data_IF_025978402591
#
_entry.id   IF_025978402591
#
_cell.length_a   1.000
_cell.length_b   1.000
_cell.length_c   1.000
_cell.angle_alpha   90.00
_cell.angle_beta   90.00
_cell.angle_gamma   90.00
#
_symmetry.space_group_name_H-M   'P 1'
#
loop_
_entity.id
_entity.type
_entity.pdbx_description
1 polymer ?
#
# COMPACT_ATOMS: atom_id res chain seq x y z
N UNK A 1 -3.30 9.44 34.32
CA UNK A 1 -4.43 8.84 35.01
C UNK A 1 -4.96 8.77 33.49
N UNK A 2 -5.28 7.29 33.86
CA UNK A 2 -5.64 6.25 32.82
C UNK A 2 -7.43 5.82 32.78
N UNK A 3 -7.99 5.96 31.50
CA UNK A 3 -9.15 6.09 31.36
C UNK A 3 -9.51 5.16 29.96
N UNK A 4 -8.59 3.35 29.12
CA UNK A 4 -9.32 3.19 28.44
C UNK A 4 -9.48 1.59 28.43
N UNK A 5 -10.62 1.19 29.37
CA UNK A 5 -11.37 0.01 28.77
C UNK A 5 -12.68 -0.01 29.04
N UNK A 6 -13.25 -0.25 28.32
CA UNK A 6 -14.52 -0.62 28.26
C UNK A 6 -14.80 -1.81 27.18
N UNK A 7 -14.39 -3.10 27.79
CA UNK A 7 -15.19 -3.95 27.52
C UNK A 7 -16.22 -4.34 26.60
N UNK A 8 -16.58 -4.32 25.29
CA UNK A 8 -17.88 -4.56 24.83
C UNK A 8 -18.20 -6.01 24.93
N UNK A 9 -18.56 -6.47 26.09
CA UNK A 9 -19.87 -7.72 25.74
C UNK A 9 -20.71 -8.00 25.23
N UNK A 10 -20.31 -8.35 23.80
CA UNK A 10 -21.82 -8.76 22.64
C UNK A 10 -22.12 -9.91 23.28
N UNK A 11 -23.34 -9.68 23.71
CA UNK A 11 -24.40 -10.36 24.02
C UNK A 11 -24.99 -11.48 22.28
N UNK A 12 -24.37 -12.48 22.58
CA UNK A 12 -25.19 -13.81 21.91
C UNK A 12 -26.69 -13.83 22.13
N UNK A 13 -27.52 -13.54 21.41
CA UNK A 13 -28.86 -13.57 21.05
C UNK A 13 -29.05 -14.61 20.42
N UNK A 14 -29.34 -15.70 19.89
CA UNK A 14 -31.03 -16.66 19.09
C UNK A 14 -31.04 -16.10 17.97
N UNK A 15 -30.15 -16.95 16.76
CA UNK A 15 -30.62 -17.48 15.27
C UNK A 15 -31.77 -18.33 15.97
N UNK A 16 -32.87 -17.93 15.46
CA UNK A 16 -33.95 -19.23 15.61
C UNK A 16 -33.94 -19.64 13.48
N UNK A 17 -34.06 -20.75 14.13
CA UNK A 17 -34.18 -21.89 12.69
C UNK A 17 -35.71 -21.61 12.37
N UNK A 18 -35.77 -21.63 10.97
CA UNK A 18 -36.71 -22.47 10.14
C UNK A 18 -36.41 -22.19 8.46
N UNK A 19 -36.57 -23.67 8.35
CA UNK A 19 -36.17 -24.22 6.99
C UNK A 19 -37.54 -23.54 5.88
N UNK A 20 -36.86 -22.82 5.01
CA UNK A 20 -37.90 -23.05 4.18
C UNK A 20 -37.52 -23.77 2.57
N UNK A 21 -38.13 -25.37 2.04
CA UNK A 21 -38.17 -25.68 1.19
C UNK A 21 -38.24 -25.10 -0.37
N UNK A 22 -37.14 -25.03 -1.42
CA UNK A 22 -37.00 -24.66 -2.37
C UNK A 22 -36.46 -25.31 -3.49
N UNK A 23 -36.61 -26.49 -4.18
CA UNK A 23 -36.12 -27.62 -5.05
C UNK A 23 -35.77 -26.51 -6.41
N UNK A 24 -34.74 -26.91 -6.91
CA UNK A 24 -34.27 -26.67 -7.66
C UNK A 24 -33.61 -27.86 -8.26
N UNK A 25 -33.38 -28.51 -9.12
CA UNK A 25 -32.66 -29.51 -9.88
C UNK A 25 -31.90 -29.09 -11.03
N UNK A 26 -31.01 -28.45 -11.51
CA UNK A 26 -30.52 -29.24 -13.12
C UNK A 26 -29.14 -29.41 -12.93
N UNK A 27 -28.37 -30.46 -12.92
CA UNK A 27 -27.78 -31.15 -14.00
C UNK A 27 -26.51 -30.23 -14.83
N UNK A 28 -25.14 -30.70 -13.66
CA UNK A 28 -24.00 -31.96 -14.65
C UNK A 28 -23.37 -31.06 -15.74
N UNK A 29 -22.10 -31.05 -15.82
CA UNK A 29 -21.22 -31.53 -16.70
C UNK A 29 -19.58 -31.67 -15.95
N UNK A 30 -19.09 -32.79 -15.60
CA UNK A 30 -17.86 -32.46 -15.62
C UNK A 30 -16.74 -32.42 -17.12
N UNK A 31 -15.99 -31.40 -16.92
CA UNK A 31 -14.78 -31.76 -17.47
C UNK A 31 -13.66 -31.98 -16.96
N UNK A 32 -12.88 -33.34 -17.36
CA UNK A 32 -12.21 -33.47 -16.59
C UNK A 32 -10.51 -33.04 -17.54
N UNK A 33 -10.05 -32.20 -17.89
CA UNK A 33 -8.86 -32.23 -18.97
C UNK A 33 -7.63 -32.50 -18.03
N UNK A 34 -7.22 -33.75 -18.54
CA UNK A 34 -5.86 -34.17 -18.41
C UNK A 34 -4.77 -33.66 -18.94
N UNK A 35 -3.77 -33.05 -18.45
CA UNK A 35 -2.39 -32.39 -18.82
C UNK A 35 -1.42 -33.76 -19.35
N UNK A 36 -1.23 -33.73 -20.51
CA UNK A 36 -0.15 -34.56 -20.20
C UNK A 36 1.53 -34.13 -19.71
N UNK A 37 1.97 -34.17 -18.80
CA UNK A 37 3.22 -33.94 -18.66
C UNK A 37 4.64 -34.31 -20.02
N UNK A 38 5.04 -33.14 -20.30
CA UNK A 38 6.41 -33.45 -20.69
C UNK A 38 7.46 -32.83 -19.88
N UNK A 39 7.99 -34.21 -19.42
CA UNK A 39 9.25 -34.12 -18.73
C UNK A 39 9.91 -34.01 -20.05
N UNK A 40 11.07 -32.75 -20.18
CA UNK A 40 12.48 -32.81 -20.38
C UNK A 40 13.71 -32.52 -19.67
N UNK A 41 14.40 -33.69 -19.28
CA UNK A 41 15.80 -33.55 -18.56
C UNK A 41 17.14 -33.14 -19.45
N UNK A 42 17.98 -32.83 -18.50
CA UNK A 42 19.21 -32.61 -18.68
C UNK A 42 19.82 -31.88 -20.31
N UNK A 43 21.00 -30.80 -19.85
CA UNK A 43 22.22 -30.55 -20.75
C UNK A 43 22.64 -29.67 -20.39
N UNK A 44 23.72 -29.52 -18.92
CA UNK A 44 24.71 -29.32 -19.03
C UNK A 44 26.26 -29.61 -20.10
N UNK A 45 26.65 -28.45 -20.59
CA UNK A 45 27.63 -29.15 -21.18
C UNK A 45 28.52 -27.77 -21.31
N UNK A 46 29.75 -28.00 -20.12
CA UNK A 46 30.56 -27.43 -20.16
C UNK A 46 32.45 -27.53 -21.67
N UNK A 47 32.37 -26.52 -22.27
CA UNK A 47 33.36 -27.08 -23.31
C UNK A 47 34.20 -25.70 -23.04
N UNK A 48 35.58 -26.09 -23.30
CA UNK A 48 36.90 -25.12 -22.62
C UNK A 48 37.71 -24.93 -23.18
N UNK A 49 38.65 -24.43 -24.27
CA UNK A 49 39.70 -24.09 -23.60
C UNK A 49 40.83 -24.01 -25.45
N UNK A 50 41.43 -23.27 -25.39
CA UNK A 50 42.09 -23.10 -26.56
C UNK A 50 42.14 -21.98 -27.70
N UNK A 51 42.98 -21.18 -28.14
CA UNK A 51 43.80 -20.56 -27.94
C UNK A 51 44.67 -19.61 -29.00
N UNK A 52 45.13 -18.82 -28.95
CA UNK A 52 45.84 -18.10 -29.81
C UNK A 52 46.04 -16.58 -29.95
N UNK A 53 47.86 -16.49 -29.82
CA UNK A 53 48.36 -15.79 -29.61
C UNK A 53 48.50 -14.62 -30.68
N UNK A 54 48.62 -13.30 -30.87
CA UNK A 54 49.51 -12.27 -31.85
C UNK A 54 49.11 -11.10 -30.67
N UNK A 55 51.00 -10.63 -30.68
CA UNK A 55 51.04 -9.51 -30.41
C UNK A 55 50.49 -8.14 -31.02
N UNK A 56 49.93 -7.11 -30.96
CA UNK A 56 50.02 -5.87 -31.40
C UNK A 56 50.24 -4.52 -30.45
N UNK A 57 51.47 -4.12 -30.68
CA UNK A 57 51.51 -2.74 -29.76
C UNK A 57 50.89 -1.75 -30.59
N UNK A 58 49.91 -0.97 -29.65
CA UNK A 58 49.30 0.31 -29.69
C UNK A 58 49.12 0.85 -28.20
N UNK A 59 49.34 2.01 -28.60
CA UNK A 59 50.13 3.48 -27.43
C UNK A 59 48.43 3.36 -26.35
N UNK A 60 48.52 4.14 -25.69
CA UNK A 60 47.59 3.78 -24.81
C UNK A 60 46.62 5.21 -24.82
N UNK A 61 45.19 4.85 -23.85
CA UNK A 61 44.64 5.63 -23.24
C UNK A 61 43.43 5.02 -22.80
N UNK A 62 43.18 5.18 -21.37
CA UNK A 62 42.46 4.89 -20.49
C UNK A 62 41.04 4.40 -20.60
N UNK A 63 41.25 2.89 -20.16
CA UNK A 63 40.04 1.76 -19.69
C UNK A 63 39.65 2.48 -18.34
N UNK A 64 38.15 3.39 -18.90
CA UNK A 64 37.49 3.77 -17.12
C UNK A 64 36.27 3.87 -17.86
N UNK A 65 35.84 2.83 -18.20
CA UNK A 65 33.67 3.02 -18.95
C UNK A 65 33.83 1.47 -18.35
N UNK A 66 32.78 1.16 -17.31
CA UNK A 66 32.01 -0.04 -17.27
C UNK A 66 31.08 0.22 -15.86
N UNK A 67 32.23 0.65 -14.73
CA UNK A 67 31.57 0.85 -13.58
C UNK A 67 30.73 1.67 -12.38
N UNK A 68 30.30 2.78 -13.49
CA UNK A 68 29.64 3.80 -13.59
C UNK A 68 28.13 3.75 -13.81
N UNK A 69 27.87 2.60 -14.56
CA UNK A 69 26.68 3.06 -15.06
C UNK A 69 25.57 2.07 -14.59
N UNK A 70 25.60 1.21 -13.80
CA UNK A 70 24.75 0.26 -12.60
C UNK A 70 24.33 0.84 -11.26
N UNK A 71 25.06 2.08 -11.01
CA UNK A 71 24.64 2.35 -9.84
C UNK A 71 23.60 4.21 -9.76
N UNK A 72 23.73 4.42 -11.15
CA UNK A 72 22.93 5.28 -11.05
C UNK A 72 21.81 5.29 -11.60
N UNK A 73 21.05 4.06 -12.01
CA UNK A 73 19.92 3.58 -12.28
C UNK A 73 18.78 2.97 -10.92
N UNK A 74 19.90 3.37 -9.97
CA UNK A 74 19.08 2.30 -9.06
C UNK A 74 18.44 3.89 -8.22
N UNK A 75 19.03 5.00 -8.01
CA UNK A 75 18.76 5.60 -7.28
C UNK A 75 17.82 6.85 -7.66
N UNK A 76 17.85 7.01 -9.43
CA UNK A 76 16.70 7.91 -9.85
C UNK A 76 14.97 6.98 -9.59
N UNK A 77 15.20 5.59 -9.71
CA UNK A 77 14.25 4.68 -9.93
C UNK A 77 13.41 4.76 -8.22
N UNK A 78 14.54 4.43 -7.42
CA UNK A 78 13.83 5.03 -5.29
C UNK A 78 13.38 5.60 -5.39
N UNK A 79 13.80 7.38 -5.78
CA UNK A 79 13.50 8.20 -5.57
C UNK A 79 12.07 8.84 -6.00
N UNK A 80 11.51 8.40 -7.44
CA UNK A 80 10.48 8.79 -7.81
C UNK A 80 8.85 7.79 -7.43
N UNK A 81 9.27 6.35 -6.98
CA UNK A 81 8.64 5.39 -6.25
C UNK A 81 8.37 5.28 -4.92
N UNK A 82 9.02 6.15 -4.37
CA UNK A 82 9.19 6.35 -2.40
C UNK A 82 8.58 8.12 -2.09
N UNK A 83 8.80 8.79 -3.00
CA UNK A 83 8.05 9.76 -2.55
C UNK A 83 6.61 10.36 -3.93
N UNK A 84 5.55 10.03 -3.33
CA UNK A 84 4.51 10.52 -4.64
C UNK A 84 3.61 9.52 -5.32
N UNK A 85 3.83 7.91 -5.10
CA UNK A 85 2.88 6.86 -4.78
C UNK A 85 1.71 6.47 -4.33
N UNK A 86 0.11 5.97 -4.93
CA UNK A 86 -0.62 5.39 -4.24
C UNK A 86 -0.28 3.91 -4.18
N UNK A 87 0.70 3.04 -4.82
CA UNK A 87 0.72 2.13 -4.91
C UNK A 87 0.30 0.94 -3.16
N UNK A 88 0.96 1.75 -1.95
CA UNK A 88 1.05 0.81 -0.72
C UNK A 88 -0.85 1.01 -0.56
N UNK A 89 -1.29 2.10 -0.88
CA UNK A 89 -2.54 2.37 -0.24
C UNK A 89 -3.54 1.24 -0.89
N UNK A 90 -3.26 1.17 -2.24
CA UNK A 90 -3.83 -0.02 -3.45
C UNK A 90 -3.43 -1.60 -2.62
N UNK A 91 -2.52 -1.49 -2.75
CA UNK A 91 -2.21 -2.27 -1.98
C UNK A 91 -2.57 -3.43 -0.50
N UNK A 92 -2.83 -2.45 -0.03
CA UNK A 92 -3.51 -2.41 1.30
C UNK A 92 -4.92 -2.47 1.48
N UNK A 93 -5.66 -1.99 0.19
CA UNK A 93 -6.98 -2.31 -0.10
C UNK A 93 -7.55 -3.52 -0.99
N UNK A 94 -6.69 -3.98 -1.46
CA UNK A 94 -6.64 -5.41 -2.39
C UNK A 94 -6.31 -6.76 -1.55
N UNK A 95 -5.72 -6.41 -0.58
CA UNK A 95 -4.96 -7.36 0.41
C UNK A 95 -5.98 -7.33 1.83
N UNK A 96 -6.93 -6.29 1.82
CA UNK A 96 -8.13 -6.07 3.07
C UNK A 96 -6.99 -6.07 4.09
N UNK A 97 -5.81 -5.16 4.28
CA UNK A 97 -5.44 -4.87 5.28
C UNK A 97 -5.69 -4.49 7.07
N UNK A 98 -5.81 -4.39 7.87
CA UNK A 98 -5.72 -3.75 8.84
C UNK A 98 -4.70 -3.54 10.13
N UNK A 99 -5.10 -2.64 10.25
CA UNK A 99 -3.51 -1.92 11.49
C UNK A 99 -2.55 -1.98 10.73
N UNK A 100 -2.03 -1.51 9.08
CA UNK A 100 -1.09 -1.07 8.49
C UNK A 100 -0.52 -0.05 8.72
N UNK A 101 0.41 -0.12 9.26
CA UNK A 101 1.08 1.47 8.99
C UNK A 101 2.11 1.42 7.26
N UNK A 102 0.95 2.52 6.79
CA UNK A 102 1.84 2.86 5.22
C UNK A 102 2.08 4.20 5.17
N UNK A 103 2.67 4.95 4.37
CA UNK A 103 2.98 6.25 3.40
C UNK A 103 2.52 5.62 2.42
N UNK A 104 1.86 6.61 1.72
CA UNK A 104 1.46 6.95 0.22
C UNK A 104 1.03 8.59 0.16
N UNK A 105 0.92 8.81 -1.48
CA UNK A 105 0.85 10.43 -1.96
C UNK A 105 -0.69 10.19 -2.64
N UNK A 106 -1.58 10.99 -2.61
CA UNK A 106 -2.87 10.49 -3.33
C UNK A 106 -3.36 12.24 -3.40
N UNK A 107 -4.07 12.41 -4.56
CA UNK A 107 -5.40 13.48 -4.49
C UNK A 107 -6.40 13.54 -3.72
N UNK A 108 -6.49 14.34 -2.74
CA UNK A 108 -7.88 15.00 -2.36
C UNK A 108 -8.98 15.21 -3.66
N UNK A 109 -9.57 14.35 -3.85
CA UNK A 109 -11.29 14.01 -4.20
C UNK A 109 -12.18 14.63 -3.82
N UNK A 110 -12.43 14.90 -2.30
CA UNK A 110 -13.26 15.74 -1.46
C UNK A 110 -12.76 15.90 0.37
N UNK A 111 -12.96 17.58 0.04
CA UNK A 111 -13.10 18.01 1.94
C UNK A 111 -14.37 17.42 2.66
N UNK A 112 -14.69 16.63 3.49
CA UNK A 112 -16.54 16.48 4.10
C UNK A 112 -16.57 17.51 4.98
N UNK A 113 -17.64 17.84 5.61
CA UNK A 113 -17.92 18.91 6.96
C UNK A 113 -17.43 18.20 7.79
N UNK A 114 -17.14 19.14 8.62
CA UNK A 114 -16.10 18.74 10.34
C UNK A 114 -16.99 17.78 11.42
N UNK A 115 -16.47 17.12 11.40
CA UNK A 115 -16.43 16.30 12.45
C UNK A 115 -16.42 16.23 13.88
N UNK A 116 -16.67 17.28 14.79
CA UNK A 116 -17.31 17.50 16.03
C UNK A 116 -17.77 16.37 16.96
N UNK A 117 -18.35 15.28 16.37
CA UNK A 117 -18.99 14.23 17.52
C UNK A 117 -17.73 13.56 18.21
N UNK A 118 -17.91 13.43 19.26
CA UNK A 118 -16.35 13.02 20.43
C UNK A 118 -15.41 13.76 19.99
N UNK A 119 -13.51 13.29 19.25
CA UNK A 119 -12.95 14.13 19.26
C UNK A 119 -12.96 14.59 17.77
N UNK A 120 -12.79 15.83 17.91
CA UNK A 120 -12.93 16.56 16.26
C UNK A 120 -12.20 15.97 15.37
N UNK A 121 -12.63 16.39 13.92
CA UNK A 121 -11.37 15.20 13.31
C UNK A 121 -11.90 16.23 11.73
N UNK A 122 -10.77 16.46 11.10
CA UNK A 122 -10.84 16.65 9.17
C UNK A 122 -11.17 15.86 8.95
N UNK A 123 -11.86 15.72 8.06
CA UNK A 123 -12.38 14.56 7.56
C UNK A 123 -12.24 14.58 5.53
N UNK A 124 -11.62 13.89 5.05
CA UNK A 124 -11.40 13.92 3.36
C UNK A 124 -11.35 12.77 3.10
N UNK A 125 -11.83 12.57 1.65
CA UNK A 125 -11.46 11.49 0.72
C UNK A 125 -10.35 11.37 -0.05
N UNK A 126 -9.38 10.81 0.05
CA UNK A 126 -8.25 10.51 -1.36
C UNK A 126 -9.02 9.83 -2.34
N UNK A 127 -8.60 9.98 -3.96
CA UNK A 127 -8.68 9.46 -5.09
C UNK A 127 -7.49 8.53 -5.22
N UNK A 128 -7.33 7.05 -5.51
CA UNK A 128 -6.48 6.47 -5.74
C UNK A 128 -6.30 5.66 -7.52
N UNK A 129 -5.18 5.92 -8.10
CA UNK A 129 -5.04 5.71 -9.57
C UNK A 129 -6.37 4.72 -10.03
N UNK A 130 -6.09 3.57 -9.22
CA UNK A 130 -7.63 2.64 -9.42
C UNK A 130 -8.94 3.29 -9.99
N UNK A 131 -8.97 4.09 -9.19
CA UNK A 131 -10.31 4.97 -9.16
C UNK A 131 -10.72 4.92 -7.84
N UNK A 132 -10.75 4.04 -6.67
CA UNK A 132 -11.05 4.00 -5.18
C UNK A 132 -11.07 4.77 -4.37
N UNK A 133 -11.32 4.87 -3.17
CA UNK A 133 -10.93 5.90 -2.41
C UNK A 133 -10.54 5.45 -1.00
N UNK A 134 -9.89 6.32 -0.34
CA UNK A 134 -9.90 6.51 1.54
C UNK A 134 -10.07 7.57 1.94
N UNK A 135 -11.12 6.96 3.36
CA UNK A 135 -11.43 7.93 3.63
C UNK A 135 -9.78 8.30 4.88
N UNK A 136 -9.75 9.80 4.96
CA UNK A 136 -9.30 9.78 6.08
C UNK A 136 -9.57 11.05 7.18
N UNK A 137 -9.56 10.45 8.37
CA UNK A 137 -9.64 10.86 9.87
C UNK A 137 -8.52 11.35 10.61
N UNK A 138 -8.39 12.71 10.23
CA UNK A 138 -7.00 13.42 10.84
C UNK A 138 -7.84 14.44 12.49
N UNK A 139 -7.00 13.70 13.53
CA UNK A 139 -7.25 14.36 14.84
C UNK A 139 -7.24 15.62 15.39
N UNK A 140 -7.83 16.73 14.70
CA UNK A 140 -7.64 17.98 15.10
C UNK A 140 -7.01 18.60 16.43
N UNK A 141 -7.56 17.62 17.53
CA UNK A 141 -7.14 18.12 18.88
C UNK A 141 -5.89 17.55 19.36
N UNK A 142 -5.39 16.65 18.05
CA UNK A 142 -3.76 16.36 18.32
C UNK A 142 -2.81 17.01 17.27
N UNK A 143 -3.27 17.16 16.19
CA UNK A 143 -2.62 18.22 15.33
C UNK A 143 -3.19 19.10 14.73
N UNK A 144 -2.58 20.38 13.74
CA UNK A 144 -3.35 21.01 13.01
C UNK A 144 -4.18 20.82 11.82
N UNK A 145 -5.17 21.48 11.73
CA UNK A 145 -5.90 21.31 10.08
C UNK A 145 -4.82 21.31 9.03
N UNK A 146 -5.36 20.65 8.37
CA UNK A 146 -4.61 20.43 6.93
C UNK A 146 -5.05 21.76 6.12
N UNK A 147 -4.68 23.03 5.33
CA UNK A 147 -5.48 23.98 4.59
C UNK A 147 -5.74 23.20 2.92
N UNK A 148 -6.23 21.85 3.04
CA UNK A 148 -6.20 20.96 2.00
C UNK A 148 -8.11 21.88 1.13
N UNK A 149 -8.06 21.47 -0.32
CA UNK A 149 -9.11 21.58 -0.82
C UNK A 149 -9.57 20.25 -1.93
N UNK A 150 -10.15 20.40 -2.59
CA UNK A 150 -10.24 18.83 -3.93
C UNK A 150 -9.35 19.51 -5.17
N UNK A 151 -8.33 18.55 -5.41
CA UNK A 151 -7.19 18.34 -6.26
C UNK A 151 -5.94 18.40 -5.56
N UNK A 152 -5.74 18.82 -4.24
CA UNK A 152 -4.65 19.11 -3.65
C UNK A 152 -3.98 17.48 -3.42
N UNK A 153 -2.41 17.94 -3.73
CA UNK A 153 -2.09 16.29 -3.29
C UNK A 153 -1.33 16.74 -2.10
N UNK A 154 -1.35 15.27 -1.21
CA UNK A 154 -0.89 14.94 0.16
C UNK A 154 -0.01 14.10 0.09
N UNK A 155 1.16 13.89 1.25
CA UNK A 155 1.55 12.70 1.64
C UNK A 155 1.48 12.54 2.46
N UNK A 156 0.61 11.40 2.87
CA UNK A 156 0.04 10.80 4.14
C UNK A 156 1.13 9.57 4.87
N UNK A 157 0.98 9.52 6.25
CA UNK A 157 1.45 8.57 7.13
C UNK A 157 0.57 7.92 8.31
N UNK A 158 0.41 7.10 8.62
CA UNK A 158 -0.26 6.61 9.64
C UNK A 158 -0.90 4.72 9.71
N UNK A 159 -1.89 4.87 10.24
CA UNK A 159 -2.24 3.06 10.03
C UNK A 159 -3.71 3.18 9.09
N UNK A 160 -3.47 2.45 8.62
CA UNK A 160 -4.69 1.94 7.68
C UNK A 160 -5.47 0.78 8.01
N UNK A 161 -7.07 0.67 7.95
CA UNK A 161 -7.59 -0.40 8.34
C UNK A 161 -9.15 -0.30 6.65
N UNK A 162 -9.14 -1.70 6.52
CA UNK A 162 -9.93 -2.21 5.49
C UNK A 162 -11.60 -1.90 5.87
N UNK A 163 -12.08 -1.71 4.76
CA UNK A 163 -13.55 -1.97 5.21
C UNK A 163 -14.54 -1.69 3.45
N UNK A 164 -15.36 -1.72 3.49
CA UNK A 164 -16.33 -1.98 2.30
C UNK A 164 -16.01 -1.17 1.22
N UNK A 165 -15.89 0.18 1.99
CA UNK A 165 -16.16 1.68 1.14
C UNK A 165 -13.94 2.14 0.88
N UNK A 166 -13.33 1.15 0.78
CA UNK A 166 -12.22 1.60 -0.01
C UNK A 166 -11.31 1.72 1.24
N UNK A 167 -11.49 1.54 3.13
CA UNK A 167 -10.83 1.58 4.07
C UNK A 167 -10.57 3.04 4.52
N UNK A 168 -10.12 3.12 6.09
CA UNK A 168 -9.65 4.39 6.63
C UNK A 168 -8.56 4.56 7.10
N UNK A 169 -7.96 5.99 6.84
CA UNK A 169 -6.67 6.22 7.46
C UNK A 169 -7.16 7.17 8.79
N UNK A 170 -5.87 6.66 9.67
CA UNK A 170 -6.10 7.63 11.24
C UNK A 170 -5.05 7.25 11.44
N UNK A 171 -4.25 7.70 12.37
CA UNK A 171 -2.96 8.19 13.15
C UNK A 171 -2.17 8.93 12.77
N UNK A 172 -3.08 9.87 11.85
CA UNK A 172 -2.14 10.75 11.30
C UNK A 172 -1.63 12.07 11.27
N UNK A 173 -0.78 12.18 12.82
CA UNK A 173 -0.47 12.45 13.98
C UNK A 173 0.52 11.97 14.61
N UNK A 174 1.59 12.92 15.45
CA UNK A 174 2.18 11.93 16.19
C UNK A 174 1.81 11.62 17.43
N UNK A 175 2.89 10.39 18.01
CA UNK A 175 2.42 9.84 18.86
C UNK A 175 3.47 9.39 19.97
N UNK A 176 3.43 9.94 21.40
CA UNK A 176 3.99 9.70 22.35
C UNK A 176 4.10 8.36 22.86
N UNK A 177 3.02 7.77 22.43
CA UNK A 177 2.25 6.40 22.77
C UNK A 177 3.30 5.30 22.35
N UNK A 178 4.23 4.33 23.45
CA UNK A 178 5.23 3.58 22.91
C UNK A 178 4.72 2.14 22.36
N UNK A 179 3.48 2.01 22.04
CA UNK A 179 3.17 0.87 21.22
C UNK A 179 1.97 1.32 20.00
N UNK A 180 2.19 2.63 19.00
CA UNK A 180 1.59 2.82 17.93
C UNK A 180 2.50 3.79 17.26
N UNK A 181 2.78 3.56 16.01
CA UNK A 181 4.19 4.17 15.28
C UNK A 181 2.88 5.65 14.80
N UNK A 182 3.48 6.93 14.65
CA UNK A 182 3.08 8.42 14.65
C UNK A 182 3.31 8.15 13.02
N UNK A 183 2.23 9.27 12.48
CA UNK A 183 1.68 9.67 10.94
C UNK A 183 1.52 10.75 10.82
N UNK A 184 1.82 11.38 9.85
CA UNK A 184 1.90 12.79 9.37
C UNK A 184 0.82 12.84 8.18
N UNK A 185 0.71 13.98 7.83
CA UNK A 185 -0.03 14.61 6.50
C UNK A 185 1.32 16.00 5.95
N UNK A 186 1.79 15.36 5.15
CA UNK A 186 2.47 16.62 4.34
C UNK A 186 1.38 16.86 3.31
N UNK A 187 2.16 18.35 3.16
CA UNK A 187 0.89 19.31 2.19
C UNK A 187 2.15 20.38 2.02
N UNK A 188 2.19 21.36 0.42
CA UNK A 188 2.88 22.42 0.66
C UNK A 188 4.25 22.52 1.23
N UNK A 189 4.82 21.65 1.49
CA UNK A 189 6.50 21.65 1.83
C UNK A 189 6.13 21.51 3.40
N UNK A 190 4.60 21.02 4.18
CA UNK A 190 4.96 21.69 5.48
C UNK A 190 4.15 20.21 5.84
N UNK A 191 4.74 19.70 6.86
CA UNK A 191 4.31 18.49 8.03
C UNK A 191 2.91 19.00 9.22
N UNK A 192 2.19 18.26 9.27
CA UNK A 192 1.13 19.17 10.11
C UNK A 192 1.04 17.06 10.95
N UNK A 193 1.37 16.98 11.89
CA UNK A 193 1.52 16.29 13.00
C UNK A 193 1.04 16.76 14.52
#
# INVERSE_FOLDING_TARGET
MNQYSKKLRMSREDCHSTPATGRMLISALALLILFPTVLSLSGCAQGQMAGGRRQSSYHGQDEQNDFSNQQQQSQQSYSRDTVGSDAPAINAQAQQLIKAEITFTAPVKKVLPPDTRGLPHQKFLLELSNGTTILVAHNTRMAPEVPISAGSFVTIKGEYIWNQKGGLMHWTHHTDTPNHEGGYIDFNGKRYE
#
